data_IF_110068009291
#
_entry.id   IF_110068009291
#
_cell.length_a   1.000
_cell.length_b   1.000
_cell.length_c   1.000
_cell.angle_alpha   90.00
_cell.angle_beta   90.00
_cell.angle_gamma   90.00
#
_symmetry.space_group_name_H-M   'P 1'
#
loop_
_entity.id
_entity.type
_entity.pdbx_description
1 polymer ?
#
# COMPACT_ATOMS: atom_id res chain seq x y z
N UNK A 1 19.51 -11.18 2.63
CA UNK A 1 17.96 -10.81 3.38
C UNK A 1 17.58 -11.72 4.19
N UNK A 2 17.34 -10.98 5.55
CA UNK A 2 16.88 -11.77 7.05
C UNK A 2 15.31 -11.95 6.57
N UNK A 3 15.10 -13.34 6.94
CA UNK A 3 13.39 -13.62 7.13
C UNK A 3 12.33 -12.71 7.93
N UNK A 4 13.01 -12.51 8.90
CA UNK A 4 12.23 -11.04 9.87
C UNK A 4 12.08 -10.36 8.87
N UNK A 5 13.05 -9.33 8.44
CA UNK A 5 12.60 -7.79 8.06
C UNK A 5 12.01 -8.31 6.89
N UNK A 6 11.93 -9.07 5.61
CA UNK A 6 11.19 -9.48 4.53
C UNK A 6 9.71 -9.75 5.39
N UNK A 7 9.49 -9.97 6.58
CA UNK A 7 8.44 -10.58 6.97
C UNK A 7 7.93 -9.34 7.30
N UNK A 8 8.15 -8.22 8.21
CA UNK A 8 8.04 -7.43 8.91
C UNK A 8 7.15 -6.78 7.68
N UNK A 9 8.13 -6.29 6.69
CA UNK A 9 7.85 -5.47 5.44
C UNK A 9 6.64 -6.00 4.65
N UNK A 10 6.34 -7.41 4.64
CA UNK A 10 4.73 -7.80 4.36
C UNK A 10 3.74 -7.45 5.19
N UNK A 11 4.27 -7.36 7.03
CA UNK A 11 3.32 -7.39 7.57
C UNK A 11 2.84 -5.60 7.47
N UNK A 12 3.49 -5.03 7.16
CA UNK A 12 3.33 -3.60 7.01
C UNK A 12 2.39 -3.23 6.28
N UNK A 13 2.60 -3.81 5.14
CA UNK A 13 2.00 -3.41 3.79
C UNK A 13 0.73 -4.19 3.68
N UNK A 14 0.25 -5.31 4.62
CA UNK A 14 -1.03 -5.48 4.80
C UNK A 14 -1.48 -4.48 5.79
N UNK A 15 -0.95 -4.32 6.52
CA UNK A 15 -1.98 -3.45 7.78
C UNK A 15 -2.33 -2.03 7.26
N UNK A 16 -0.55 -1.44 6.33
CA UNK A 16 -1.71 -0.26 5.87
C UNK A 16 -2.24 -0.34 4.49
N UNK A 17 -2.33 -1.53 3.60
CA UNK A 17 -3.43 -1.22 2.25
C UNK A 17 -4.96 -1.76 3.49
N UNK A 18 -4.98 -2.50 4.29
CA UNK A 18 -5.83 -2.53 5.04
C UNK A 18 -6.84 -1.17 5.65
N UNK A 19 -5.77 -0.39 6.86
CA UNK A 19 -6.44 0.63 7.37
C UNK A 19 -7.11 1.75 5.74
N UNK A 20 -6.22 1.76 4.73
CA UNK A 20 -6.53 2.53 3.92
C UNK A 20 -7.73 2.31 3.17
N UNK A 21 -7.94 0.86 2.75
CA UNK A 21 -9.20 0.54 1.96
C UNK A 21 -10.48 0.50 3.29
N UNK A 22 -10.10 0.52 4.35
CA UNK A 22 -11.41 1.09 5.46
C UNK A 22 -11.96 2.48 5.61
N UNK A 23 -10.28 3.09 5.56
CA UNK A 23 -10.16 4.84 5.58
C UNK A 23 -11.53 5.02 4.33
N UNK A 24 -11.48 4.69 3.13
CA UNK A 24 -11.51 5.10 1.78
C UNK A 24 -13.08 4.44 2.10
N UNK A 25 -13.07 3.00 2.19
CA UNK A 25 -14.99 2.80 2.24
C UNK A 25 -15.80 3.81 3.09
N UNK A 26 -14.82 4.13 4.36
CA UNK A 26 -16.00 4.77 5.44
C UNK A 26 -16.20 6.07 5.05
N UNK A 27 -15.11 6.60 4.86
CA UNK A 27 -15.02 8.49 4.54
C UNK A 27 -15.13 9.16 3.13
N UNK A 28 -14.50 8.26 2.45
CA UNK A 28 -14.45 9.03 1.00
C UNK A 28 -15.23 7.68 -0.15
N UNK A 29 -15.61 7.12 0.01
CA UNK A 29 -16.61 6.10 -0.93
C UNK A 29 -17.67 6.92 -1.23
N UNK A 30 -18.36 7.09 -2.06
CA UNK A 30 -19.84 7.50 -2.52
C UNK A 30 -19.46 8.96 -2.64
N UNK A 31 -18.58 9.88 -2.37
CA UNK A 31 -18.15 11.11 -2.40
C UNK A 31 -17.45 11.29 -4.02
N UNK A 32 -17.72 12.95 -4.21
CA UNK A 32 -17.08 13.33 -5.47
C UNK A 32 -16.18 13.25 -5.49
N UNK A 33 -15.10 12.90 -6.24
CA UNK A 33 -13.85 12.48 -6.63
C UNK A 33 -13.15 11.75 -5.54
N UNK A 34 -14.15 10.44 -5.32
CA UNK A 34 -13.49 9.72 -4.60
C UNK A 34 -12.23 8.93 -4.83
N UNK A 35 -12.06 8.65 -6.37
CA UNK A 35 -11.26 8.09 -7.12
C UNK A 35 -9.99 8.84 -6.13
N UNK A 36 -9.99 10.15 -7.06
CA UNK A 36 -8.70 11.38 -6.57
C UNK A 36 -8.84 10.59 -5.17
N UNK A 37 -9.39 11.33 -4.06
CA UNK A 37 -9.15 11.04 -3.05
C UNK A 37 -8.59 9.93 -2.48
N UNK A 38 -8.58 8.79 -2.53
CA UNK A 38 -8.35 7.49 -2.69
C UNK A 38 -6.80 7.54 -3.17
N UNK A 39 -6.37 8.24 -4.13
CA UNK A 39 -5.12 8.29 -4.64
C UNK A 39 -4.00 8.83 -3.84
N UNK A 40 -4.64 10.29 -3.47
CA UNK A 40 -4.14 11.19 -2.48
C UNK A 40 -3.42 10.27 -1.19
N UNK A 41 -4.39 9.26 -0.70
CA UNK A 41 -3.99 8.93 0.07
C UNK A 41 -3.17 7.49 0.42
N UNK A 42 -3.41 7.05 -1.08
CA UNK A 42 -2.51 5.76 -0.89
C UNK A 42 -1.30 5.97 -1.16
N UNK A 43 -0.72 6.85 -2.01
CA UNK A 43 0.56 7.29 -2.08
C UNK A 43 1.43 7.94 -1.10
N UNK A 44 0.73 9.05 0.05
CA UNK A 44 0.86 9.54 0.91
C UNK A 44 0.98 7.83 1.94
N UNK A 45 0.29 6.99 2.30
CA UNK A 45 1.15 5.24 2.85
C UNK A 45 1.60 5.10 2.14
N UNK A 46 1.89 5.18 0.81
CA UNK A 46 3.29 4.25 0.23
C UNK A 46 4.34 4.95 0.32
N UNK A 47 4.44 5.77 0.36
CA UNK A 47 5.57 7.36 0.87
C UNK A 47 6.25 6.48 2.16
N UNK A 48 5.12 6.76 2.87
CA UNK A 48 5.03 6.08 4.69
C UNK A 48 5.54 4.52 5.02
N UNK A 49 5.03 3.78 4.04
CA UNK A 49 5.71 2.39 3.70
C UNK A 49 7.30 2.39 3.39
N UNK A 50 7.73 3.04 2.48
CA UNK A 50 8.62 2.61 1.76
C UNK A 50 9.94 3.29 2.40
N UNK A 51 9.39 4.64 3.67
CA UNK A 51 10.48 4.98 4.52
C UNK A 51 10.73 4.13 5.72
N UNK A 52 9.79 3.92 5.80
CA UNK A 52 9.90 3.16 7.02
C UNK A 52 10.74 1.44 6.81
N UNK A 53 10.57 0.71 5.51
CA UNK A 53 11.10 -0.51 5.00
C UNK A 53 12.43 -0.28 5.16
N UNK A 54 12.95 1.19 4.15
CA UNK A 54 14.21 1.31 4.01
C UNK A 54 15.02 1.76 5.15
N UNK A 55 14.47 2.17 6.61
CA UNK A 55 15.20 1.97 7.44
C UNK A 55 15.25 0.70 8.16
N UNK A 56 14.35 -0.18 8.23
CA UNK A 56 14.43 -1.41 8.54
C UNK A 56 15.24 -2.56 8.06
N UNK A 57 15.86 -2.02 6.11
CA UNK A 57 16.25 -3.21 5.43
C UNK A 57 17.68 -3.11 5.43
N UNK A 58 18.53 -3.48 5.27
CA UNK A 58 20.08 -3.36 5.06
C UNK A 58 19.90 -3.14 3.77
N UNK A 59 20.62 -2.24 3.24
CA UNK A 59 20.95 -1.62 1.73
C UNK A 59 21.29 -2.22 0.77
N UNK A 60 20.88 -3.25 0.38
CA UNK A 60 21.54 -4.01 -0.55
C UNK A 60 20.55 -3.94 -2.41
N UNK A 61 21.12 -4.33 -3.33
CA UNK A 61 20.45 -5.01 -4.40
C UNK A 61 19.02 -5.05 -4.09
N UNK A 62 19.19 -6.67 -3.40
CA UNK A 62 18.30 -7.22 -3.50
C UNK A 62 16.93 -7.30 -2.43
N UNK A 63 17.66 -6.59 -1.50
CA UNK A 63 16.18 -5.80 -0.46
C UNK A 63 14.71 -5.24 -1.45
N UNK A 64 16.16 -4.11 -1.99
CA UNK A 64 15.60 -3.04 -2.99
C UNK A 64 14.40 -3.84 -4.22
N UNK A 65 15.06 -4.74 -5.02
CA UNK A 65 14.10 -5.10 -6.09
C UNK A 65 12.92 -6.46 -4.98
N UNK A 66 13.40 -6.61 -3.92
CA UNK A 66 11.75 -7.04 -3.18
C UNK A 66 11.11 -6.19 -2.99
N UNK A 67 11.45 -5.12 -1.89
CA UNK A 67 10.71 -3.80 -2.00
C UNK A 67 9.65 -3.40 -3.70
N UNK A 68 10.19 -3.62 -4.67
CA UNK A 68 10.03 -2.78 -5.95
C UNK A 68 8.58 -4.03 -6.03
N UNK A 69 9.10 -5.16 -6.11
CA UNK A 69 8.07 -6.47 -5.99
C UNK A 69 6.84 -6.20 -5.30
N UNK A 70 7.25 -6.21 -4.04
CA UNK A 70 6.03 -5.93 -2.56
C UNK A 70 5.07 -5.24 -3.28
N UNK A 71 5.90 -3.98 -3.35
CA UNK A 71 5.09 -3.04 -4.09
C UNK A 71 4.39 -2.51 -5.30
N UNK A 72 4.40 -3.07 -6.21
CA UNK A 72 3.69 -3.56 -7.44
C UNK A 72 2.45 -4.95 -7.57
N UNK A 73 2.61 -5.83 -6.32
CA UNK A 73 1.79 -6.70 -6.28
C UNK A 73 0.75 -5.59 -5.26
N UNK A 74 1.20 -5.40 -4.37
CA UNK A 74 0.40 -4.87 -3.51
C UNK A 74 -0.41 -3.41 -4.17
N UNK A 75 0.08 -2.93 -4.82
CA UNK A 75 -0.48 -1.51 -5.79
C UNK A 75 -1.58 -2.28 -6.50
N UNK A 76 -1.32 -3.20 -7.34
CA UNK A 76 -2.39 -3.95 -7.86
C UNK A 76 -3.65 -4.17 -7.09
N UNK A 77 -3.35 -5.40 -6.06
CA UNK A 77 -4.72 -5.95 -5.54
C UNK A 77 -5.38 -4.51 -4.25
N UNK A 78 -4.68 -3.10 -3.68
CA UNK A 78 -5.86 -2.40 -4.03
C UNK A 78 -6.66 -1.27 -4.26
N UNK A 79 -5.64 -1.35 -5.43
CA UNK A 79 -6.36 -0.64 -6.58
C UNK A 79 -7.36 -1.64 -7.61
N UNK A 80 -7.51 -2.80 -7.69
CA UNK A 80 -8.27 -3.80 -8.09
C UNK A 80 -9.40 -3.54 -6.61
N UNK A 81 -9.17 -3.57 -6.27
CA UNK A 81 -10.44 -3.78 -4.87
C UNK A 81 -11.15 -2.22 -4.94
N UNK A 82 -10.53 -1.00 -4.73
CA UNK A 82 -11.13 -0.06 -4.97
C UNK A 82 -12.07 0.43 -6.30
N UNK A 83 -11.36 0.26 -7.43
CA UNK A 83 -11.52 0.06 -8.67
C UNK A 83 -12.81 -0.38 -8.49
N UNK A 84 -12.66 -1.80 -8.09
CA UNK A 84 -14.34 -2.21 -8.37
C UNK A 84 -15.80 -2.06 -7.34
N UNK A 85 -15.12 -1.23 -6.27
CA UNK A 85 -16.24 -0.30 -5.68
C UNK A 85 -16.84 0.60 -6.44
N UNK A 86 -15.50 1.52 -7.02
CA UNK A 86 -15.88 2.80 -7.56
C UNK A 86 -16.86 2.81 -8.40
N UNK A 87 -16.58 1.49 -9.85
CA UNK A 87 -17.57 0.91 -10.63
C UNK A 87 -18.82 0.41 -10.32
N UNK A 88 -18.71 0.07 -9.37
CA UNK A 88 -20.09 -0.32 -8.74
C UNK A 88 -21.28 0.27 -7.99
N UNK A 89 -20.91 1.69 -7.56
CA UNK A 89 -21.69 3.02 -7.86
C UNK A 89 -22.08 3.76 -8.71
#
# INVERSE_FOLDING_TARGET
>A
MYFFDCFIVILLILIFNSAVYIIFKKYMYGKENSAMKFLVLNIGKDVVWLAISLVLMEKSKGNFLFLVVCFIISSFLIYLSVIKLINKS
#
